data_IF_533719983620
#
_entry.id   IF_533719983620
#
_cell.length_a   1.000
_cell.length_b   1.000
_cell.length_c   1.000
_cell.angle_alpha   90.00
_cell.angle_beta   90.00
_cell.angle_gamma   90.00
#
_symmetry.space_group_name_H-M   'P 1'
#
loop_
_entity.id
_entity.type
_entity.pdbx_description
1 polymer ?
#
# COMPACT_ATOMS: atom_id res chain seq x y z
N UNK A 1 80.77 -31.77 -1.99
CA UNK A 1 79.75 -32.01 -3.35
C UNK A 1 78.34 -32.93 -3.29
N UNK A 2 77.73 -31.88 -3.10
CA UNK A 2 76.21 -31.75 -3.76
C UNK A 2 75.17 -32.58 -2.21
N UNK A 3 74.24 -32.50 -2.14
CA UNK A 3 73.20 -30.99 -2.09
C UNK A 3 72.25 -31.24 -1.06
N UNK A 4 71.26 -30.48 -0.69
CA UNK A 4 69.83 -30.32 -0.16
C UNK A 4 69.62 -30.40 1.35
N UNK A 5 69.53 -29.72 2.29
CA UNK A 5 69.48 -28.58 2.03
C UNK A 5 67.61 -28.50 2.31
N UNK A 6 67.15 -28.83 3.38
CA UNK A 6 65.77 -28.10 4.32
C UNK A 6 64.64 -29.24 4.63
N UNK A 7 64.94 -29.32 6.13
CA UNK A 7 63.93 -29.04 6.79
C UNK A 7 63.08 -29.69 6.58
N UNK A 8 62.25 -30.37 7.22
CA UNK A 8 61.31 -31.51 7.49
C UNK A 8 59.74 -30.28 7.85
N UNK A 9 58.78 -30.77 6.92
CA UNK A 9 57.85 -30.22 6.47
C UNK A 9 56.78 -29.18 8.13
N UNK A 10 57.10 -27.87 7.84
CA UNK A 10 56.08 -27.19 8.54
C UNK A 10 54.53 -27.08 7.69
N UNK A 11 53.25 -27.34 8.57
CA UNK A 11 52.48 -26.40 8.05
C UNK A 11 51.20 -27.18 7.83
N UNK A 12 50.49 -27.81 8.92
CA UNK A 12 48.92 -27.91 8.29
C UNK A 12 48.01 -26.76 7.47
N UNK A 13 48.07 -27.47 5.91
CA UNK A 13 47.09 -26.35 5.65
C UNK A 13 45.65 -26.66 5.56
N UNK A 14 44.51 -25.97 6.49
CA UNK A 14 43.30 -26.37 6.49
C UNK A 14 42.82 -25.46 5.51
N UNK A 15 42.28 -26.12 4.74
CA UNK A 15 41.61 -25.29 3.61
C UNK A 15 40.02 -24.43 4.31
N UNK A 16 39.98 -23.51 4.39
CA UNK A 16 38.94 -23.02 4.89
C UNK A 16 38.37 -22.05 3.46
N UNK A 17 37.85 -22.60 2.51
CA UNK A 17 36.67 -22.25 1.80
C UNK A 17 35.73 -21.57 2.54
N UNK A 18 35.98 -20.17 2.62
CA UNK A 18 35.00 -19.23 2.88
C UNK A 18 33.96 -19.10 1.93
N UNK A 19 33.03 -19.58 1.95
CA UNK A 19 31.60 -19.66 1.40
C UNK A 19 31.03 -18.38 1.60
N UNK A 20 31.32 -17.89 0.46
CA UNK A 20 30.40 -15.98 0.54
C UNK A 20 29.10 -16.59 0.42
N UNK A 21 28.50 -15.63 1.56
CA UNK A 21 27.15 -16.06 1.51
C UNK A 21 26.63 -14.74 0.33
N UNK A 22 25.98 -15.33 -0.78
CA UNK A 22 25.42 -14.38 -2.00
C UNK A 22 24.77 -13.65 -1.44
N UNK A 23 24.90 -11.96 -1.06
CA UNK A 23 24.41 -11.25 -0.82
C UNK A 23 23.36 -9.83 -1.99
N UNK A 24 23.49 -10.74 -3.21
CA UNK A 24 23.17 -9.88 -4.31
C UNK A 24 21.32 -10.54 -4.42
N UNK A 25 21.17 -11.27 -4.22
CA UNK A 25 19.70 -11.84 -4.57
C UNK A 25 18.73 -11.36 -3.43
N UNK A 26 18.89 -11.33 -2.43
CA UNK A 26 18.51 -10.43 -1.34
C UNK A 26 17.43 -8.70 -1.68
N UNK A 27 18.19 -8.03 -2.25
CA UNK A 27 17.73 -7.40 -2.90
C UNK A 27 16.62 -7.38 -3.82
N UNK A 28 16.55 -8.49 -4.49
CA UNK A 28 15.80 -8.32 -5.97
C UNK A 28 14.40 -9.15 -5.08
N UNK A 29 14.52 -10.30 -4.20
CA UNK A 29 13.62 -10.85 -3.56
C UNK A 29 12.80 -9.97 -2.77
N UNK A 30 13.55 -8.87 -1.96
CA UNK A 30 13.09 -7.92 -1.23
C UNK A 30 11.95 -6.96 -2.10
N UNK A 31 12.01 -6.95 -3.24
CA UNK A 31 11.72 -5.74 -4.00
C UNK A 31 10.36 -6.66 -4.54
N UNK A 32 10.44 -8.04 -4.75
CA UNK A 32 9.85 -8.72 -5.09
C UNK A 32 8.65 -9.18 -3.83
N UNK A 33 8.83 -9.33 -2.30
CA UNK A 33 8.02 -9.21 -1.65
C UNK A 33 7.56 -7.96 -1.38
N UNK A 34 8.22 -6.88 -1.46
CA UNK A 34 6.95 -5.27 -1.36
C UNK A 34 6.15 -5.25 -2.62
N UNK A 35 6.03 -5.75 -3.42
CA UNK A 35 5.29 -5.28 -4.51
C UNK A 35 4.30 -6.59 -4.17
N UNK A 36 4.38 -7.68 -3.96
CA UNK A 36 3.46 -8.65 -3.51
C UNK A 36 2.75 -8.50 -2.30
N UNK A 37 3.18 -7.71 -1.23
CA UNK A 37 2.67 -6.68 0.40
C UNK A 37 1.39 -6.13 -0.26
N UNK A 38 2.01 -5.30 -1.71
CA UNK A 38 1.49 -4.15 -2.29
C UNK A 38 0.16 -3.89 -2.76
N UNK A 39 0.34 -5.09 -3.66
CA UNK A 39 -0.83 -5.24 -4.66
C UNK A 39 -1.81 -6.22 -4.04
N UNK A 40 -1.63 -7.05 -2.81
CA UNK A 40 -2.59 -7.36 -1.80
C UNK A 40 -3.30 -6.63 -1.47
N UNK A 41 -2.26 -5.71 -0.89
CA UNK A 41 -2.90 -4.65 0.51
C UNK A 41 -3.71 -3.75 -0.60
N UNK A 42 -3.63 -3.69 -1.63
CA UNK A 42 -4.63 -2.47 -3.00
C UNK A 42 -5.87 -3.24 -2.92
N UNK A 43 -5.73 -4.59 -3.52
CA UNK A 43 -6.77 -5.92 -3.90
C UNK A 43 -7.71 -5.87 -2.86
N UNK A 44 -7.27 -6.10 -1.68
CA UNK A 44 -8.74 -5.88 -0.41
C UNK A 44 -8.91 -4.68 -0.27
N UNK A 45 -8.38 -3.52 -0.37
CA UNK A 45 -8.97 -2.17 -0.28
C UNK A 45 -9.75 -2.20 -1.37
N UNK A 46 -9.42 -2.14 -2.66
CA UNK A 46 -10.54 -2.24 -3.79
C UNK A 46 -11.76 -2.70 -3.57
N UNK A 47 -11.78 -4.32 -2.96
CA UNK A 47 -12.78 -5.12 -2.47
C UNK A 47 -14.11 -4.69 -1.54
N UNK A 48 -13.47 -4.03 -0.74
CA UNK A 48 -14.13 -3.04 0.34
C UNK A 48 -14.88 -2.37 -0.02
N UNK A 49 -14.37 -1.33 -1.01
CA UNK A 49 -14.93 -0.26 -1.89
C UNK A 49 -16.00 -0.43 -2.74
N UNK A 50 -16.18 -1.55 -2.90
CA UNK A 50 -17.71 -1.93 -3.73
C UNK A 50 -19.12 -2.14 -3.27
N UNK A 51 -18.93 -1.77 -2.22
CA UNK A 51 -20.37 -2.29 -1.21
C UNK A 51 -21.33 -0.91 -1.39
N UNK A 52 -20.85 -0.27 -2.40
CA UNK A 52 -21.85 1.37 -2.52
C UNK A 52 -23.49 1.11 -3.32
N UNK A 53 -22.85 -0.38 -4.14
CA UNK A 53 -23.50 -0.42 -5.58
C UNK A 53 -24.68 -0.95 -5.65
N UNK A 54 -25.55 -1.20 -4.38
CA UNK A 54 -26.89 -2.15 -4.02
C UNK A 54 -27.65 -1.12 -3.20
N UNK A 55 -27.58 0.02 -3.29
CA UNK A 55 -28.61 0.70 -3.09
C UNK A 55 -30.25 1.01 -3.92
N UNK A 56 -31.00 0.45 -3.46
CA UNK A 56 -32.45 0.39 -4.06
C UNK A 56 -32.40 2.06 -4.63
N UNK A 57 -32.56 2.15 -5.95
CA UNK A 57 -33.09 3.13 -6.31
C UNK A 57 -34.34 3.68 -5.45
N UNK A 58 -34.21 4.83 -4.99
CA UNK A 58 -35.41 5.74 -4.61
C UNK A 58 -36.30 5.92 -5.27
N UNK A 59 -37.16 5.86 -5.30
CA UNK A 59 -38.75 6.41 -6.49
C UNK A 59 -39.45 7.18 -6.05
N UNK A 60 -39.41 8.12 -6.10
CA UNK A 60 -40.22 8.85 -5.38
C UNK A 60 -42.02 8.50 -5.16
N UNK A 61 -42.76 8.46 -4.21
CA UNK A 61 -44.42 7.99 -3.96
C UNK A 61 -45.11 9.27 -4.16
N UNK A 62 -46.49 9.36 -4.63
CA UNK A 62 -46.89 10.49 -4.74
C UNK A 62 -47.34 11.46 -3.10
N UNK A 63 -46.98 11.02 -2.02
CA UNK A 63 -47.25 11.49 -0.49
C UNK A 63 -46.01 11.80 -0.51
N UNK A 64 -44.67 11.32 -1.24
CA UNK A 64 -43.35 11.88 -0.43
C UNK A 64 -43.29 13.48 -0.62
N UNK A 65 -43.21 13.49 0.84
CA UNK A 65 -42.33 14.88 0.87
C UNK A 65 -40.68 15.15 0.68
N UNK A 66 -40.10 16.41 -0.11
CA UNK A 66 -39.11 16.59 -0.65
C UNK A 66 -38.53 17.57 0.47
N UNK A 67 -37.79 17.58 1.23
CA UNK A 67 -36.54 18.51 2.34
C UNK A 67 -35.56 19.16 1.14
N UNK A 68 -35.63 20.60 0.56
CA UNK A 68 -34.58 20.58 0.02
C UNK A 68 -33.97 21.87 0.69
N UNK A 69 -32.15 21.60 0.94
CA UNK A 69 -31.39 22.10 1.46
C UNK A 69 -30.05 22.80 0.56
N UNK A 70 -30.12 23.61 0.21
CA UNK A 70 -28.64 24.74 -0.48
C UNK A 70 -28.33 25.61 0.57
N UNK A 71 -26.97 25.23 0.14
CA UNK A 71 -26.26 25.98 1.20
C UNK A 71 -24.83 26.12 0.32
N UNK A 72 -24.69 27.34 0.84
CA UNK A 72 -22.82 27.92 0.04
C UNK A 72 -22.00 27.91 0.53
N UNK A 73 -20.62 27.44 0.69
CA UNK A 73 -19.72 26.85 1.01
C UNK A 73 -18.64 28.41 0.76
N UNK A 74 -18.22 29.01 1.96
CA UNK A 74 -17.65 30.29 1.62
C UNK A 74 -15.97 29.88 2.80
N UNK A 75 -15.25 29.33 1.77
CA UNK A 75 -13.84 28.82 2.22
C UNK A 75 -12.99 30.20 3.11
N UNK A 76 -13.50 31.28 2.54
CA UNK A 76 -12.90 32.61 2.82
C UNK A 76 -13.32 32.96 4.27
N UNK A 77 -14.73 32.45 4.92
CA UNK A 77 -14.73 32.85 6.21
C UNK A 77 -15.09 31.42 7.21
N UNK A 78 -14.57 30.49 5.83
CA UNK A 78 -14.77 28.58 7.10
C UNK A 78 -16.55 28.79 7.33
N UNK A 79 -17.39 29.36 6.74
CA UNK A 79 -18.51 29.03 7.52
C UNK A 79 -19.87 28.99 6.15
N UNK A 80 -20.44 28.30 6.59
CA UNK A 80 -21.17 27.58 5.57
C UNK A 80 -23.07 28.28 5.91
N UNK A 81 -23.26 28.99 4.53
CA UNK A 81 -24.41 29.82 4.23
C UNK A 81 -25.30 29.23 3.99
N UNK A 82 -26.02 29.25 4.38
CA UNK A 82 -28.37 28.62 4.02
C UNK A 82 -28.66 29.62 3.10
N UNK A 83 -29.54 29.30 2.26
CA UNK A 83 -30.13 30.26 1.09
C UNK A 83 -31.27 29.61 1.46
N UNK A 84 -32.08 30.86 2.53
CA UNK A 84 -33.33 30.60 3.27
C UNK A 84 -34.77 30.49 2.01
N UNK A 85 -34.45 31.69 1.07
CA UNK A 85 -35.61 31.32 -0.17
C UNK A 85 -35.80 30.20 -0.90
N UNK A 86 -34.70 29.15 -0.87
CA UNK A 86 -34.81 28.00 -1.30
C UNK A 86 -34.71 26.65 -0.42
N UNK A 87 -34.53 26.96 1.22
CA UNK A 87 -35.05 25.71 1.96
C UNK A 87 -36.29 25.43 2.23
N UNK A 88 -36.90 24.55 1.57
CA UNK A 88 -38.49 24.47 2.08
C UNK A 88 -38.41 22.94 2.08
N UNK A 89 -39.80 22.76 2.09
CA UNK A 89 -40.25 21.48 2.13
C UNK A 89 -41.59 21.49 0.93
N UNK A 90 -41.83 21.13 0.26
CA UNK A 90 -42.35 21.10 -1.31
C UNK A 90 -43.38 19.18 -1.28
#
# INVERSE_FOLDING_TARGET
MDELSFLVENGTCSSNRARCPDTLTNRRDAWRLLHVVVSAGLGLACMLSTSAVNAKEYVLGPQDKLRVKVYEWRASRDTIFAWAALNDEY
#
